data_IF_474588779674
#
_entry.id   IF_474588779674
#
_cell.length_a   1.000
_cell.length_b   1.000
_cell.length_c   1.000
_cell.angle_alpha   90.00
_cell.angle_beta   90.00
_cell.angle_gamma   90.00
#
_symmetry.space_group_name_H-M   'P 1'
#
loop_
_entity.id
_entity.type
_entity.pdbx_description
1 polymer ?
#
# COMPACT_ATOMS: atom_id res chain seq x y z
N UNK A 1 -13.75 1.28 -11.10
CA UNK A 1 -14.09 0.54 -10.34
C UNK A 1 -15.61 0.42 -10.98
N UNK A 2 -16.58 -1.09 -11.10
CA UNK A 2 -17.78 -0.94 -11.29
C UNK A 2 -18.42 -0.63 -9.94
N UNK A 3 -20.02 -0.17 -9.85
CA UNK A 3 -20.52 0.32 -8.74
C UNK A 3 -21.02 -0.91 -8.28
N UNK A 4 -20.10 -1.41 -7.50
CA UNK A 4 -20.69 -2.70 -6.68
C UNK A 4 -21.02 -2.31 -5.69
N UNK A 5 -22.43 -2.86 -4.77
CA UNK A 5 -22.02 -2.61 -3.60
C UNK A 5 -21.50 -3.97 -2.25
N UNK A 6 -20.91 -4.56 -3.16
CA UNK A 6 -20.20 -5.84 -2.35
C UNK A 6 -19.67 -5.07 -1.03
N UNK A 7 -19.77 -5.29 0.05
CA UNK A 7 -18.75 -5.16 1.20
C UNK A 7 -17.57 -5.02 1.22
N UNK A 8 -16.55 -5.99 0.33
CA UNK A 8 -15.24 -6.25 0.11
C UNK A 8 -14.83 -5.37 -0.57
N UNK A 9 -15.80 -4.44 -1.24
CA UNK A 9 -15.18 -3.14 -2.11
C UNK A 9 -13.91 -2.12 -1.14
N UNK A 10 -15.05 -1.87 -0.46
CA UNK A 10 -14.07 -0.89 0.95
C UNK A 10 -12.58 -1.58 1.09
N UNK A 11 -12.26 -2.66 0.93
CA UNK A 11 -11.37 -3.19 1.52
C UNK A 11 -9.99 -3.08 0.45
N UNK A 12 -10.29 -2.28 -0.73
CA UNK A 12 -9.42 -2.56 -1.58
C UNK A 12 -8.88 -0.91 -1.89
N UNK A 13 -7.87 -1.18 -1.95
CA UNK A 13 -6.95 0.32 -1.86
C UNK A 13 -7.02 1.19 -3.21
N UNK A 14 -8.12 2.32 -3.22
CA UNK A 14 -8.44 3.06 -4.24
C UNK A 14 -7.80 3.52 -4.79
N UNK A 15 -7.27 3.76 -6.41
CA UNK A 15 -6.69 5.10 -7.15
C UNK A 15 -7.86 5.88 -7.42
N UNK A 16 -7.14 7.05 -6.66
CA UNK A 16 -7.71 8.18 -6.81
C UNK A 16 -7.93 8.87 -8.45
N UNK A 17 -6.18 8.99 -8.73
CA UNK A 17 -6.07 9.77 -9.88
C UNK A 17 -5.12 9.39 -10.67
N UNK A 18 -4.65 9.50 -12.05
CA UNK A 18 -3.13 9.16 -12.99
C UNK A 18 -3.20 9.70 -13.74
N UNK A 19 -1.77 10.37 -13.65
CA UNK A 19 -1.42 11.51 -14.62
C UNK A 19 -0.05 11.06 -14.86
N UNK A 20 0.47 12.12 -15.79
CA UNK A 20 1.93 12.34 -16.66
C UNK A 20 3.31 12.75 -16.18
N UNK A 21 4.25 12.31 -15.41
CA UNK A 21 5.04 13.61 -15.03
C UNK A 21 6.17 13.48 -16.13
N UNK A 22 6.26 15.20 -17.25
CA UNK A 22 8.11 14.78 -17.41
C UNK A 22 8.89 14.84 -16.69
N UNK A 23 10.44 14.32 -16.48
CA UNK A 23 11.24 13.95 -15.37
C UNK A 23 12.70 13.90 -16.40
N UNK A 24 13.77 14.70 -16.16
CA UNK A 24 14.70 14.64 -17.23
C UNK A 24 15.34 12.84 -17.51
N UNK A 25 14.70 11.65 -17.32
CA UNK A 25 14.48 10.54 -17.94
C UNK A 25 13.89 9.90 -18.64
N UNK A 26 12.41 11.13 -18.96
CA UNK A 26 11.43 10.64 -19.93
C UNK A 26 10.00 10.89 -18.81
N UNK A 27 9.15 10.16 -19.58
CA UNK A 27 7.81 10.03 -18.65
C UNK A 27 7.15 9.19 -18.25
N UNK A 28 7.01 9.61 -16.69
CA UNK A 28 6.66 8.83 -15.85
C UNK A 28 5.01 9.05 -15.22
N UNK A 29 4.27 7.67 -15.30
CA UNK A 29 2.90 7.27 -14.97
C UNK A 29 3.16 7.91 -13.40
N UNK A 30 2.40 8.60 -12.68
CA UNK A 30 1.85 8.81 -11.32
C UNK A 30 0.49 8.47 -10.88
N UNK A 31 0.78 7.28 -10.28
CA UNK A 31 -0.40 6.76 -9.36
C UNK A 31 -0.35 7.73 -8.19
N UNK A 32 -1.62 8.12 -7.91
CA UNK A 32 -2.73 8.40 -6.67
C UNK A 32 -3.85 7.97 -6.08
N UNK A 33 -2.84 7.33 -5.13
CA UNK A 33 -3.71 6.20 -4.15
C UNK A 33 -4.72 7.27 -2.62
N UNK A 34 -5.57 6.74 -2.78
CA UNK A 34 -5.76 7.25 -1.07
C UNK A 34 -5.08 6.29 -0.11
N UNK A 35 -5.10 7.94 1.01
CA UNK A 35 -3.86 7.37 2.43
C UNK A 35 -4.47 6.07 2.74
N UNK A 36 -2.98 5.38 2.85
CA UNK A 36 -2.91 4.37 4.28
C UNK A 36 -1.68 4.33 5.18
N UNK A 37 -2.03 3.75 6.29
CA UNK A 37 -0.42 3.65 7.17
C UNK A 37 0.43 2.79 6.63
N UNK A 38 1.19 2.52 7.44
CA UNK A 38 2.00 1.53 7.12
C UNK A 38 1.78 0.43 6.92
N UNK A 39 2.23 -0.80 6.40
CA UNK A 39 1.78 -2.23 6.46
C UNK A 39 2.06 -2.90 7.23
N UNK A 40 1.07 -4.03 7.64
CA UNK A 40 1.47 -5.17 8.53
C UNK A 40 2.56 -5.58 9.11
N UNK A 41 3.65 -5.61 7.72
CA UNK A 41 4.75 -5.84 7.80
C UNK A 41 5.63 -4.74 8.76
N UNK A 42 5.65 -3.98 8.86
CA UNK A 42 6.58 -2.57 9.01
C UNK A 42 5.51 -2.44 10.54
N UNK A 43 4.31 -2.58 10.60
CA UNK A 43 4.33 -2.51 11.87
C UNK A 43 4.10 -3.68 12.70
N UNK A 44 4.32 -5.11 12.26
CA UNK A 44 4.78 -5.87 13.39
C UNK A 44 6.16 -5.61 13.43
N UNK A 45 7.23 -5.67 12.36
CA UNK A 45 8.81 -5.08 12.67
C UNK A 45 8.71 -3.75 13.75
N UNK A 46 8.22 -2.71 13.65
CA UNK A 46 8.45 -1.45 14.46
C UNK A 46 7.83 -1.27 15.71
N UNK A 47 6.49 -1.88 16.20
CA UNK A 47 5.46 -1.60 17.10
C UNK A 47 5.18 -2.57 17.72
N UNK A 48 5.17 -3.53 17.06
CA UNK A 48 4.72 -5.18 17.35
C UNK A 48 5.39 -6.16 17.62
N UNK A 49 6.89 -6.25 17.68
CA UNK A 49 7.67 -7.34 17.87
C UNK A 49 7.22 -8.44 18.40
N UNK A 50 6.33 -8.68 18.72
CA UNK A 50 6.21 -9.84 19.79
C UNK A 50 4.87 -10.47 19.09
N UNK A 51 4.49 -9.91 18.32
CA UNK A 51 3.58 -10.45 17.27
C UNK A 51 1.89 -9.45 17.47
N UNK A 52 1.48 -9.80 16.73
CA UNK A 52 -0.56 -9.77 16.99
C UNK A 52 -1.38 -10.38 18.09
N UNK A 53 -2.25 -9.94 18.64
CA UNK A 53 -3.12 -10.67 19.12
C UNK A 53 -4.52 -11.66 17.99
N UNK A 54 -4.57 -12.61 18.56
CA UNK A 54 -5.52 -13.48 17.83
C UNK A 54 -6.33 -12.73 17.19
N UNK A 55 -7.39 -11.86 18.27
CA UNK A 55 -8.31 -11.49 17.40
C UNK A 55 -7.79 -10.01 16.07
N UNK A 56 -6.95 -9.61 16.42
CA UNK A 56 -6.90 -8.58 15.26
C UNK A 56 -6.03 -9.44 14.30
N UNK A 57 -5.65 -10.64 14.57
CA UNK A 57 -5.08 -11.54 12.85
C UNK A 57 -6.60 -12.32 12.48
N UNK A 58 -7.36 -12.21 13.38
CA UNK A 58 -8.65 -13.16 13.29
C UNK A 58 -9.48 -12.34 11.76
N UNK A 59 -9.45 -11.03 12.49
CA UNK A 59 -10.33 -9.43 12.13
C UNK A 59 -9.81 -9.52 10.93
N UNK A 60 -8.48 -9.33 10.65
CA UNK A 60 -7.60 -8.97 9.45
C UNK A 60 -7.96 -9.93 8.44
N UNK A 61 -8.16 -10.96 9.22
CA UNK A 61 -8.23 -12.15 7.58
C UNK A 61 -9.53 -12.15 7.06
N UNK A 62 -10.62 -11.87 8.03
CA UNK A 62 -11.52 -12.00 7.64
C UNK A 62 -12.06 -10.65 6.58
N UNK A 63 -11.12 -9.34 6.46
CA UNK A 63 -11.32 -8.28 6.12
C UNK A 63 -10.59 -8.63 4.83
N UNK A 64 -9.35 -9.11 4.70
CA UNK A 64 -9.13 -9.55 3.82
C UNK A 64 -9.66 -10.80 2.51
N UNK A 65 -10.85 -11.92 3.57
CA UNK A 65 -11.42 -12.84 2.53
C UNK A 65 -12.77 -11.82 2.03
N UNK A 66 -13.18 -10.82 2.17
CA UNK A 66 -14.19 -9.86 1.65
C UNK A 66 -13.56 -8.87 0.45
N UNK A 67 -11.80 -8.75 0.83
CA UNK A 67 -11.72 -8.47 -0.61
C UNK A 67 -11.34 -9.55 -1.53
N UNK A 68 -10.97 -10.26 -1.32
CA UNK A 68 -10.67 -11.54 -2.82
C UNK A 68 -11.78 -12.20 -2.63
N UNK A 69 -12.89 -11.96 -1.88
CA UNK A 69 -14.11 -12.26 -2.87
C UNK A 69 -14.76 -11.36 -3.65
N UNK A 70 -14.92 -9.74 -3.03
CA UNK A 70 -15.08 -8.90 -3.86
C UNK A 70 -14.15 -9.25 -5.70
N UNK A 71 -12.70 -9.46 -5.53
CA UNK A 71 -11.95 -8.74 -6.94
C UNK A 71 -12.50 -10.91 -7.69
N UNK A 72 -12.79 -11.85 -6.76
CA UNK A 72 -13.02 -12.50 -7.76
C UNK A 72 -14.28 -12.57 -8.34
N UNK A 73 -15.45 -12.16 -7.33
CA UNK A 73 -16.80 -12.41 -8.06
C UNK A 73 -17.09 -11.02 -8.68
N UNK A 74 -16.53 -9.91 -8.68
CA UNK A 74 -17.06 -8.70 -9.40
C UNK A 74 -15.76 -8.03 -10.42
N UNK A 75 -14.86 -8.55 -9.71
CA UNK A 75 -13.81 -7.86 -10.54
C UNK A 75 -13.15 -8.78 -11.66
N UNK A 76 -13.49 -9.99 -11.68
CA UNK A 76 -12.57 -11.54 -12.28
C UNK A 76 -11.18 -11.13 -12.19
N UNK A 77 -10.61 -10.40 -10.83
CA UNK A 77 -8.87 -9.87 -11.06
C UNK A 77 -8.59 -10.64 -9.67
N UNK A 78 -7.39 -11.51 -9.78
CA UNK A 78 -6.48 -12.41 -8.94
C UNK A 78 -5.48 -11.28 -9.09
N UNK A 79 -4.90 -11.10 -7.59
CA UNK A 79 -4.31 -10.33 -6.71
C UNK A 79 -2.80 -11.08 -6.87
N UNK A 80 -2.91 -12.39 -7.21
CA UNK A 80 -1.57 -12.79 -7.13
C UNK A 80 0.09 -12.72 -6.29
N UNK A 81 -0.01 -11.38 -5.65
CA UNK A 81 0.94 -11.14 -4.46
C UNK A 81 0.40 -10.67 -3.16
N UNK A 82 -0.41 -11.71 -2.17
CA UNK A 82 -1.05 -11.97 -1.06
C UNK A 82 0.03 -11.72 0.12
N UNK A 83 0.61 -11.01 0.71
CA UNK A 83 1.35 -10.95 2.15
C UNK A 83 0.86 -9.66 2.91
N UNK A 84 1.74 -9.76 4.40
CA UNK A 84 1.77 -8.60 5.58
C UNK A 84 1.66 -6.86 4.68
N UNK A 85 2.81 -7.06 3.37
CA UNK A 85 3.66 -6.07 3.52
C UNK A 85 2.47 -4.91 2.41
N UNK A 86 1.52 -6.05 1.59
CA UNK A 86 0.48 -5.37 0.73
C UNK A 86 -0.69 -5.16 1.70
N UNK A 87 -1.07 -5.65 2.99
CA UNK A 87 -2.13 -5.26 3.76
C UNK A 87 -1.51 -3.58 4.56
N UNK A 88 -2.37 -2.91 4.57
CA UNK A 88 -2.42 -1.22 4.97
C UNK A 88 -3.80 -1.20 5.77
N UNK A 89 -3.56 -0.59 7.06
CA UNK A 89 -4.81 0.03 7.86
C UNK A 89 -5.02 1.46 6.93
N UNK A 90 -6.29 1.71 6.93
CA UNK A 90 -6.91 2.99 6.26
C UNK A 90 -6.53 3.97 6.97
N UNK A 91 -7.25 5.27 6.53
CA UNK A 91 -7.14 6.37 7.27
C UNK A 91 -8.93 6.64 7.24
N UNK A 92 -9.30 6.76 8.30
CA UNK A 92 -11.07 7.55 7.97
C UNK A 92 -11.07 8.46 8.93
N UNK A 93 -9.93 9.02 8.96
CA UNK A 93 -10.23 10.88 9.48
C UNK A 93 -8.61 11.49 8.74
N UNK A 94 -8.42 12.35 7.95
CA UNK A 94 -7.94 13.03 7.29
C UNK A 94 -6.78 13.89 8.63
N UNK A 95 -7.55 14.29 9.43
CA UNK A 95 -6.61 15.17 10.56
C UNK A 95 -5.73 14.14 11.35
N UNK A 96 -5.41 12.89 10.96
CA UNK A 96 -4.62 11.94 11.19
C UNK A 96 -3.43 12.08 10.91
N UNK A 97 -3.20 13.04 9.36
CA UNK A 97 -1.93 12.90 8.63
C UNK A 97 -1.57 14.43 8.64
N UNK A 98 -2.36 15.34 9.53
CA UNK A 98 -2.06 16.73 9.58
C UNK A 98 -0.63 16.82 11.19
N UNK A 99 -0.53 15.93 12.06
CA UNK A 99 0.50 16.01 12.72
C UNK A 99 1.97 15.28 12.18
N UNK A 100 1.78 14.76 10.78
CA UNK A 100 3.01 14.21 9.79
C UNK A 100 2.92 15.61 8.77
N UNK A 101 2.45 16.57 8.09
CA UNK A 101 2.68 16.83 7.36
C UNK A 101 3.44 18.63 8.16
N UNK A 102 2.51 18.78 9.41
CA UNK A 102 3.20 19.84 10.15
C UNK A 102 4.40 19.75 10.90
N UNK A 103 4.87 17.98 11.03
CA UNK A 103 6.37 17.88 11.31
C UNK A 103 6.79 18.27 10.42
N UNK A 104 6.92 17.42 8.68
CA UNK A 104 7.95 17.35 8.10
C UNK A 104 7.66 18.93 7.53
N UNK A 105 7.22 19.88 7.31
CA UNK A 105 7.41 21.53 7.17
C UNK A 105 8.13 22.15 8.19
N UNK A 106 7.86 21.90 9.21
CA UNK A 106 8.86 21.89 10.83
C UNK A 106 9.66 21.57 10.99
N UNK A 107 10.12 20.19 10.50
CA UNK A 107 11.41 19.61 11.28
C UNK A 107 11.87 18.37 9.78
N UNK A 108 12.05 18.71 8.88
CA UNK A 108 12.43 18.12 7.47
C UNK A 108 12.98 16.57 8.20
N UNK A 109 12.30 15.45 8.06
CA UNK A 109 13.41 14.23 7.32
C UNK A 109 14.74 14.23 6.85
N UNK A 110 15.57 13.73 7.43
CA UNK A 110 17.25 13.66 6.77
C UNK A 110 16.93 13.30 5.18
N UNK A 111 17.91 13.63 4.56
CA UNK A 111 17.90 13.14 2.74
C UNK A 111 18.94 12.83 2.39
N UNK A 112 19.13 11.86 1.59
CA UNK A 112 20.63 11.89 1.14
C UNK A 112 20.17 12.29 -0.25
N UNK A 113 21.26 12.34 -0.94
CA UNK A 113 21.28 12.26 -2.85
C UNK A 113 22.22 11.59 -2.95
N UNK A 114 21.75 10.33 -3.55
CA UNK A 114 22.43 9.50 -3.87
C UNK A 114 23.13 9.13 -4.72
N UNK A 115 22.33 10.37 -6.39
CA UNK A 115 23.04 11.04 -7.66
C UNK A 115 22.52 12.08 -8.00
N UNK A 116 23.01 12.89 -8.56
CA UNK A 116 22.69 13.90 -9.38
C UNK A 116 20.92 13.82 -9.43
N UNK A 117 20.35 12.87 -9.59
CA UNK A 117 19.11 12.78 -9.90
C UNK A 117 17.81 11.95 -9.11
N UNK A 118 18.70 11.43 -8.06
CA UNK A 118 17.92 10.92 -6.76
C UNK A 118 18.47 11.03 -5.75
N UNK A 119 17.05 11.41 -4.91
CA UNK A 119 17.60 11.41 -3.73
C UNK A 119 16.94 10.67 -2.83
N UNK A 120 17.38 10.02 -1.79
CA UNK A 120 16.07 9.50 -1.08
C UNK A 120 16.05 9.91 0.26
N UNK A 121 14.84 10.21 1.11
CA UNK A 121 14.38 10.27 2.21
C UNK A 121 14.21 9.30 3.65
N UNK A 122 14.29 9.73 4.51
CA UNK A 122 13.73 9.03 5.35
C UNK A 122 12.09 8.92 5.67
N UNK A 123 11.48 8.63 6.18
CA UNK A 123 9.78 8.35 6.47
C UNK A 123 9.86 8.84 7.79
N UNK A 124 9.13 10.20 8.28
CA UNK A 124 8.70 9.92 9.61
C UNK A 124 7.82 8.47 10.22
N UNK A 125 8.90 8.37 11.31
CA UNK A 125 7.85 7.11 12.32
C UNK A 125 6.47 7.68 13.20
N UNK A 126 5.53 6.94 12.72
CA UNK A 126 4.25 7.45 13.63
C UNK A 126 3.46 6.42 13.75
N UNK A 127 3.16 6.16 15.10
CA UNK A 127 2.33 5.06 15.43
C UNK A 127 1.02 4.80 14.73
N UNK A 128 0.91 3.54 14.19
CA UNK A 128 -0.54 3.85 13.21
C UNK A 128 -1.83 3.50 13.89
N UNK A 129 -3.04 4.35 13.96
CA UNK A 129 -4.65 3.73 14.83
C UNK A 129 -4.76 2.85 13.84
N UNK A 130 -5.98 2.84 14.45
CA UNK A 130 -6.62 1.44 14.01
C UNK A 130 -7.60 1.72 13.04
N UNK A 131 -8.09 0.81 11.87
CA UNK A 131 -9.04 1.77 10.65
C UNK A 131 -9.03 0.32 9.86
N UNK A 132 -9.55 0.24 8.78
CA UNK A 132 -10.40 -0.42 8.20
C UNK A 132 -8.35 -1.36 7.54
N UNK A 133 -8.54 -2.56 6.99
CA UNK A 133 -7.71 -3.27 5.81
C UNK A 133 -7.78 -3.06 4.82
N UNK A 134 -7.12 -2.67 4.10
CA UNK A 134 -7.21 -1.89 2.57
C UNK A 134 -5.77 -3.28 2.11
N UNK A 135 -6.06 -3.72 0.97
CA UNK A 135 -5.42 -4.19 0.10
C UNK A 135 -4.78 -3.55 -0.71
N UNK A 136 -3.69 -3.31 -1.21
CA UNK A 136 -3.08 -2.99 -2.01
C UNK A 136 -1.87 -3.07 -3.13
N UNK A 137 -1.33 -2.56 -4.11
CA UNK A 137 0.04 -3.54 -4.99
C UNK A 137 -0.77 -4.16 -6.01
N UNK A 138 -1.34 -3.81 -6.74
CA UNK A 138 -1.88 -4.82 -7.87
C UNK A 138 -0.72 -5.00 -9.56
N UNK A 139 0.22 -4.60 -9.08
CA UNK A 139 1.33 -4.58 -9.92
C UNK A 139 1.53 -5.68 -10.34
N UNK A 140 1.52 -7.20 -9.93
CA UNK A 140 1.28 -8.30 -10.28
C UNK A 140 -0.23 -8.92 -10.91
N UNK A 141 -1.41 -8.06 -10.32
CA UNK A 141 -2.85 -8.75 -10.76
C UNK A 141 -2.43 -8.93 -12.16
N UNK A 142 -4.16 -10.30 -12.10
CA UNK A 142 -4.22 -10.82 -13.32
C UNK A 142 -5.50 -10.83 -13.48
N UNK A 143 -5.98 -10.53 -14.47
CA UNK A 143 -7.62 -10.21 -15.36
C UNK A 143 -8.42 -11.04 -16.04
N UNK A 144 -9.19 -11.38 -15.77
CA UNK A 144 -9.93 -12.23 -16.64
C UNK A 144 -10.35 -13.79 -15.51
N UNK A 145 -11.36 -14.84 -16.72
CA UNK A 145 -11.75 -15.90 -16.00
C UNK A 145 -10.83 -17.24 -15.99
N UNK A 146 -9.52 -17.13 -16.72
CA UNK A 146 -8.70 -18.32 -17.03
C UNK A 146 -7.82 -18.79 -15.63
N UNK A 147 -7.51 -19.93 -15.97
CA UNK A 147 -6.25 -20.47 -14.86
C UNK A 147 -4.85 -19.21 -14.84
N UNK A 148 -4.91 -18.82 -14.00
CA UNK A 148 -3.70 -17.70 -13.75
C UNK A 148 -2.13 -18.41 -13.37
N UNK A 149 -1.48 -18.70 -14.43
CA UNK A 149 -0.36 -19.22 -14.20
C UNK A 149 0.33 -19.17 -13.14
N UNK A 150 0.59 -19.93 -12.07
CA UNK A 150 1.36 -19.63 -11.11
C UNK A 150 2.64 -19.26 -10.95
N UNK A 151 3.51 -18.31 -11.56
CA UNK A 151 5.18 -18.52 -11.25
C UNK A 151 5.21 -17.67 -9.56
N UNK A 152 5.49 -19.21 -9.38
CA UNK A 152 5.73 -18.71 -7.94
C UNK A 152 7.68 -18.13 -8.32
N UNK A 153 7.71 -16.77 -8.27
CA UNK A 153 8.49 -16.64 -8.52
C UNK A 153 9.61 -16.57 -7.13
N UNK A 154 10.05 -17.34 -6.69
CA UNK A 154 11.18 -17.95 -5.79
C UNK A 154 12.48 -16.24 -6.83
N UNK A 155 11.88 -15.23 -6.62
CA UNK A 155 13.19 -14.60 -6.83
C UNK A 155 12.35 -13.43 -5.86
N UNK A 156 13.42 -13.42 -4.55
CA UNK A 156 13.78 -12.32 -3.95
C UNK A 156 14.73 -11.53 -4.52
N UNK A 157 14.34 -10.00 -5.19
CA UNK A 157 14.89 -9.22 -5.41
C UNK A 157 14.18 -8.11 -4.16
N UNK A 158 14.89 -8.15 -3.33
CA UNK A 158 15.39 -7.00 -2.04
C UNK A 158 15.04 -5.55 -3.09
N UNK A 159 13.63 -5.34 -3.52
CA UNK A 159 13.58 -3.85 -2.97
C UNK A 159 13.88 -3.83 -1.80
N UNK A 160 14.76 -3.44 -1.52
CA UNK A 160 14.70 -2.34 0.24
C UNK A 160 14.39 -0.79 -0.63
N UNK A 161 12.94 -1.08 -0.96
CA UNK A 161 12.67 0.39 -0.58
C UNK A 161 11.97 0.81 0.56
N UNK A 162 12.86 1.77 1.82
CA UNK A 162 12.02 2.10 2.89
C UNK A 162 10.47 2.54 2.02
N UNK A 163 9.55 1.58 2.87
CA UNK A 163 8.30 2.21 2.76
C UNK A 163 7.73 3.61 3.35
N UNK A 164 7.72 4.26 2.22
CA UNK A 164 7.31 5.78 2.13
C UNK A 164 6.15 5.84 2.80
N UNK A 165 5.97 6.03 3.50
CA UNK A 165 4.41 6.62 4.12
C UNK A 165 4.08 7.58 3.25
N UNK A 166 2.82 8.07 3.19
CA UNK A 166 2.38 9.09 1.92
C UNK A 166 2.98 9.68 1.25
N UNK A 167 3.00 9.78 0.10
CA UNK A 167 3.81 10.87 -1.37
C UNK A 167 3.98 9.86 -2.68
N UNK A 168 3.00 9.25 -3.12
CA UNK A 168 3.43 9.04 -4.97
C UNK A 168 4.39 8.24 -5.16
N UNK A 169 3.63 7.18 -5.31
CA UNK A 169 4.54 6.45 -5.71
C UNK A 169 4.78 6.54 -7.47
N UNK A 170 6.21 7.00 -7.37
CA UNK A 170 6.56 6.93 -8.90
C UNK A 170 7.50 5.59 -9.09
N UNK A 171 6.22 4.99 -10.07
CA UNK A 171 6.69 3.64 -10.76
C UNK A 171 7.71 4.34 -11.75
N UNK A 172 8.68 3.63 -11.60
CA UNK A 172 9.88 4.27 -12.34
C UNK A 172 10.65 3.05 -13.48
#
# INVERSE_FOLDING_TARGET
>A
MAKSSHRGRGNIRRLLDSFEVTGPQGKHIVLVFEAAQISLRDLKLVFRPGGFDEDFVRGTIIELLKALDFLHTHGEVVHTDFHPGNLLPGVDDNDLLKPFEEKELSSPVPRKLVSPMRLIYLSHLMRPKEGPMLLSDFGEARIGPGPHGGRYSASGISSSGNTALCGVELSC
#
